data_IF_470146231554
#
_entry.id   IF_470146231554
#
_cell.length_a   1.000
_cell.length_b   1.000
_cell.length_c   1.000
_cell.angle_alpha   90.00
_cell.angle_beta   90.00
_cell.angle_gamma   90.00
#
_symmetry.space_group_name_H-M   'P 1'
#
loop_
_entity.id
_entity.type
_entity.pdbx_description
1 polymer ?
#
# COMPACT_ATOMS: atom_id res chain seq x y z
N UNK A 1 -19.62 -17.10 51.71
CA UNK A 1 -20.62 -17.05 50.26
C UNK A 1 -19.82 -16.12 49.62
N UNK A 2 -19.54 -14.60 50.06
CA UNK A 2 -19.55 -13.52 49.54
C UNK A 2 -18.17 -13.82 48.83
N UNK A 3 -17.46 -14.02 49.44
CA UNK A 3 -16.10 -14.25 49.01
C UNK A 3 -15.66 -15.01 47.62
N UNK A 4 -16.63 -15.87 47.16
CA UNK A 4 -17.01 -17.02 46.42
C UNK A 4 -17.54 -15.88 45.08
N UNK A 5 -18.59 -15.77 45.37
CA UNK A 5 -19.69 -14.70 44.37
C UNK A 5 -18.81 -13.41 44.06
N UNK A 6 -18.07 -12.97 44.71
CA UNK A 6 -17.01 -11.82 44.39
C UNK A 6 -16.05 -12.06 42.92
N UNK A 7 -15.62 -13.28 43.42
CA UNK A 7 -14.42 -14.52 42.19
C UNK A 7 -15.52 -14.85 41.47
N UNK A 8 -16.70 -14.87 41.31
CA UNK A 8 -17.11 -15.48 39.77
C UNK A 8 -17.18 -13.89 39.04
N UNK A 9 -18.14 -13.04 39.94
CA UNK A 9 -18.15 -12.18 39.26
C UNK A 9 -16.90 -11.08 38.29
N UNK A 10 -15.77 -11.02 38.91
CA UNK A 10 -14.03 -10.88 38.22
C UNK A 10 -14.03 -11.71 37.38
N UNK A 11 -14.32 -12.77 36.89
CA UNK A 11 -14.11 -13.94 36.20
C UNK A 11 -15.12 -13.55 34.94
N UNK A 12 -16.50 -13.18 34.85
CA UNK A 12 -17.45 -12.75 34.27
C UNK A 12 -17.17 -11.75 32.88
N UNK A 13 -16.41 -10.65 33.63
CA UNK A 13 -16.06 -9.33 32.92
C UNK A 13 -15.07 -9.52 32.68
N UNK A 14 -13.90 -10.03 32.67
CA UNK A 14 -12.69 -10.90 31.50
C UNK A 14 -13.27 -11.62 29.85
N UNK A 15 -14.44 -11.33 29.91
CA UNK A 15 -15.04 -12.07 28.94
C UNK A 15 -15.68 -11.75 28.00
N UNK A 16 -15.74 -10.23 28.54
CA UNK A 16 -16.68 -9.22 27.38
C UNK A 16 -15.57 -8.51 26.99
N UNK A 17 -14.57 -8.24 26.85
CA UNK A 17 -13.29 -7.77 26.30
C UNK A 17 -12.90 -7.77 24.66
N UNK A 18 -14.12 -8.91 24.53
CA UNK A 18 -13.64 -9.30 22.76
C UNK A 18 -14.78 -9.04 21.97
N UNK A 19 -14.68 -7.89 21.29
CA UNK A 19 -14.91 -7.28 19.71
C UNK A 19 -14.62 -6.32 20.00
N UNK A 20 -13.60 -5.89 19.64
CA UNK A 20 -13.54 -4.41 18.80
C UNK A 20 -14.06 -5.35 17.11
N UNK A 21 -15.25 -4.76 16.43
CA UNK A 21 -15.58 -5.01 15.20
C UNK A 21 -14.71 -4.08 14.41
N UNK A 22 -13.93 -4.86 13.99
CA UNK A 22 -12.92 -3.88 12.81
C UNK A 22 -14.37 -3.84 11.91
N UNK A 23 -14.81 -2.49 11.44
CA UNK A 23 -16.05 -2.30 10.00
C UNK A 23 -15.12 -2.71 9.56
N UNK A 24 -15.86 -3.17 8.25
CA UNK A 24 -15.05 -3.47 6.64
C UNK A 24 -14.24 -3.89 6.33
N UNK A 25 -14.41 -6.09 6.10
CA UNK A 25 -13.65 -6.54 5.38
C UNK A 25 -14.12 -6.29 3.82
N UNK A 26 -13.29 -4.99 3.52
CA UNK A 26 -12.81 -4.52 2.10
C UNK A 26 -11.60 -4.44 2.44
N UNK A 27 -10.77 -4.98 1.20
CA UNK A 27 -9.13 -5.00 1.34
C UNK A 27 -8.93 -3.61 1.69
N UNK A 28 -8.13 -3.17 1.59
CA UNK A 28 -7.70 -1.53 1.88
C UNK A 28 -6.63 -1.66 0.42
N UNK A 29 -7.30 -1.25 -0.45
CA UNK A 29 -6.58 -0.87 -1.36
C UNK A 29 -5.33 0.14 -1.58
N UNK A 30 -4.37 0.12 -1.46
CA UNK A 30 -3.48 0.77 -1.95
C UNK A 30 -3.77 2.14 -2.32
N UNK A 31 -3.47 3.96 -1.95
CA UNK A 31 -4.12 5.32 -2.35
C UNK A 31 -2.83 5.25 -3.35
N UNK A 32 -3.51 6.37 -4.14
CA UNK A 32 -2.79 7.05 -5.80
C UNK A 32 -1.37 7.16 -5.03
N UNK A 33 -1.33 7.51 -4.01
CA UNK A 33 0.28 8.65 -3.25
C UNK A 33 1.08 7.08 -2.88
N UNK A 34 0.23 6.19 -2.59
CA UNK A 34 0.97 4.81 -2.09
C UNK A 34 1.77 3.67 -3.57
N UNK A 35 0.83 3.63 -4.05
CA UNK A 35 1.31 3.66 -6.06
C UNK A 35 2.42 4.60 -6.20
N UNK A 36 2.36 6.02 -6.30
CA UNK A 36 3.44 6.78 -6.34
C UNK A 36 4.68 6.76 -5.90
N UNK A 37 4.75 6.21 -4.10
CA UNK A 37 6.16 5.91 -3.75
C UNK A 37 6.71 4.60 -3.94
N UNK A 38 5.72 4.19 -4.48
CA UNK A 38 6.39 2.28 -4.58
C UNK A 38 6.96 2.18 -5.88
N UNK A 39 6.70 3.33 -6.76
CA UNK A 39 7.00 3.26 -8.11
C UNK A 39 8.49 4.48 -7.51
N UNK A 40 8.49 5.63 -6.93
CA UNK A 40 9.67 6.06 -6.52
C UNK A 40 10.71 5.52 -5.94
N UNK A 41 10.46 4.62 -4.56
CA UNK A 41 11.39 3.74 -3.63
C UNK A 41 11.92 2.38 -5.19
N UNK A 42 10.93 2.16 -5.83
CA UNK A 42 11.24 1.15 -7.02
C UNK A 42 12.66 1.30 -7.59
N UNK A 43 12.14 2.40 -8.64
CA UNK A 43 13.27 3.12 -9.09
C UNK A 43 14.33 3.59 -8.75
N UNK A 44 13.92 4.48 -7.56
CA UNK A 44 15.75 5.13 -6.69
C UNK A 44 16.52 3.99 -6.34
N UNK A 45 16.05 3.23 -6.04
CA UNK A 45 16.75 1.56 -5.77
C UNK A 45 17.70 1.16 -6.59
N UNK A 46 16.97 1.11 -8.13
CA UNK A 46 17.45 0.30 -9.11
C UNK A 46 18.75 1.35 -9.44
N UNK A 47 18.30 2.45 -9.86
CA UNK A 47 18.69 3.64 -10.29
C UNK A 47 18.71 4.79 -10.30
N UNK A 48 19.58 5.64 -10.07
CA UNK A 48 20.00 7.06 -9.10
C UNK A 48 20.50 8.32 -10.33
N UNK A 49 20.13 8.01 -11.64
CA UNK A 49 20.11 8.83 -12.32
C UNK A 49 19.34 10.56 -12.34
N UNK A 50 19.55 11.18 -11.51
CA UNK A 50 19.13 12.74 -11.33
C UNK A 50 17.87 12.76 -10.68
N UNK A 51 16.99 13.35 -11.28
CA UNK A 51 15.71 13.89 -10.43
C UNK A 51 14.53 12.49 -11.58
N UNK A 52 13.79 11.88 -10.89
CA UNK A 52 12.26 11.18 -11.23
C UNK A 52 11.14 11.61 -11.10
N UNK A 53 10.66 11.98 -12.07
CA UNK A 53 9.31 12.34 -12.16
C UNK A 53 7.61 11.91 -12.39
N UNK A 54 7.06 11.92 -11.96
CA UNK A 54 5.72 11.27 -12.01
C UNK A 54 5.21 11.90 -12.99
N UNK A 55 4.36 11.17 -14.27
CA UNK A 55 4.38 12.46 -15.76
C UNK A 55 2.64 12.02 -15.23
N UNK A 56 2.25 10.87 -15.18
CA UNK A 56 0.99 10.30 -15.08
C UNK A 56 0.74 9.01 -14.05
N UNK A 57 -0.40 9.23 -13.44
CA UNK A 57 -0.91 7.91 -13.00
C UNK A 57 -2.51 7.77 -13.14
N UNK A 58 -3.01 6.72 -13.74
CA UNK A 58 -3.90 6.03 -13.77
C UNK A 58 -4.65 4.80 -12.53
N UNK A 59 -5.93 5.25 -12.51
CA UNK A 59 -6.05 3.86 -11.87
C UNK A 59 -7.67 3.12 -12.66
N UNK A 60 -7.15 1.85 -13.08
CA UNK A 60 -8.72 1.08 -14.00
C UNK A 60 -8.15 -0.13 -13.61
N UNK A 61 -10.03 -0.24 -12.85
CA UNK A 61 -10.06 -2.04 -12.22
C UNK A 61 -9.39 -2.22 -11.43
N UNK A 62 -8.23 -3.04 -10.74
CA UNK A 62 -7.50 -3.54 -9.79
C UNK A 62 -6.33 -2.67 -9.87
N UNK A 63 -5.66 -2.05 -10.90
CA UNK A 63 -4.47 -1.88 -11.43
C UNK A 63 -4.19 -0.49 -11.39
N UNK A 64 -2.93 0.28 -10.49
CA UNK A 64 -2.90 1.46 -11.02
C UNK A 64 -1.28 1.29 -11.94
N UNK A 65 -1.28 2.46 -12.82
CA UNK A 65 -0.76 2.88 -13.98
C UNK A 65 0.19 3.93 -13.70
N UNK A 66 1.42 3.66 -13.03
CA UNK A 66 2.56 5.23 -13.40
C UNK A 66 3.37 5.01 -13.74
N UNK A 67 3.14 6.43 -14.44
CA UNK A 67 4.40 6.49 -15.94
C UNK A 67 5.26 7.54 -14.92
N UNK A 68 6.72 7.66 -15.31
CA UNK A 68 7.51 8.34 -14.93
C UNK A 68 8.60 8.78 -16.28
N UNK A 69 9.19 9.48 -16.01
CA UNK A 69 10.67 10.06 -16.69
C UNK A 69 11.99 10.94 -15.70
N UNK A 70 13.13 10.62 -16.22
CA UNK A 70 14.34 11.10 -15.68
C UNK A 70 14.86 11.90 -17.39
N UNK A 71 14.37 13.49 -17.25
CA UNK A 71 15.14 13.80 -18.00
C UNK A 71 16.56 13.79 -18.31
N UNK A 72 17.27 13.60 -17.19
CA UNK A 72 18.76 13.73 -17.05
C UNK A 72 19.48 13.04 -17.79
N UNK A 73 19.07 11.58 -18.29
CA UNK A 73 19.84 11.05 -19.19
C UNK A 73 18.37 10.14 -19.96
N UNK A 74 17.16 10.85 -20.09
CA UNK A 74 16.18 10.50 -21.60
C UNK A 74 15.66 8.99 -20.85
N UNK A 75 15.81 8.95 -19.86
CA UNK A 75 14.94 7.31 -19.31
C UNK A 75 14.01 7.55 -18.60
N UNK A 76 12.58 6.68 -19.07
CA UNK A 76 11.32 6.91 -19.07
C UNK A 76 10.96 5.39 -18.96
N UNK A 77 9.73 5.53 -18.35
CA UNK A 77 9.28 3.83 -18.09
C UNK A 77 7.87 4.06 -17.92
N UNK A 78 7.36 3.06 -17.39
CA UNK A 78 5.64 2.91 -16.98
C UNK A 78 5.51 1.40 -15.77
N UNK A 79 5.34 1.56 -14.62
CA UNK A 79 5.23 0.84 -13.88
C UNK A 79 3.28 0.77 -13.90
N UNK A 80 3.30 -1.30 -13.61
CA UNK A 80 1.63 -1.63 -13.49
C UNK A 80 1.33 -2.25 -11.88
N UNK A 81 0.93 -1.76 -10.78
CA UNK A 81 0.66 -2.18 -9.66
C UNK A 81 -0.32 -2.68 -9.28
N UNK A 82 -0.92 -4.13 -8.70
CA UNK A 82 -1.88 -4.28 -8.41
C UNK A 82 -2.56 -3.49 -7.19
N UNK A 83 -3.56 -3.10 -6.90
CA UNK A 83 -3.99 -1.98 -6.09
C UNK A 83 -4.32 -2.28 -4.35
N UNK A 84 -4.72 -4.02 -4.53
CA UNK A 84 -4.81 -4.64 -3.08
C UNK A 84 -3.59 -4.74 -2.36
N UNK A 85 -2.08 -4.78 -2.69
CA UNK A 85 -1.14 -4.27 -2.47
C UNK A 85 0.13 -3.81 -2.80
N UNK A 86 0.40 -3.15 -3.56
CA UNK A 86 1.08 -2.71 -4.34
C UNK A 86 2.05 -3.42 -5.35
N UNK A 87 1.83 -4.45 -5.66
CA UNK A 87 2.65 -5.45 -6.18
C UNK A 87 2.95 -5.11 -7.80
N UNK A 88 4.18 -4.66 -8.09
CA UNK A 88 4.68 -4.04 -8.80
C UNK A 88 4.48 -5.76 -10.33
N UNK A 89 3.49 -5.75 -10.82
CA UNK A 89 3.19 -7.19 -11.74
C UNK A 89 3.54 -6.76 -13.30
N UNK A 90 4.17 -5.24 -13.86
CA UNK A 90 4.75 -5.52 -15.08
C UNK A 90 5.49 -3.88 -14.86
N UNK A 91 6.44 -3.66 -15.98
CA UNK A 91 7.33 -2.71 -15.99
C UNK A 91 8.20 -2.42 -17.43
N UNK A 92 7.50 -1.55 -18.05
CA UNK A 92 8.58 -1.27 -19.31
C UNK A 92 9.04 0.18 -19.04
N UNK A 93 10.50 -0.16 -19.23
CA UNK A 93 11.62 1.17 -19.25
C UNK A 93 12.39 1.31 -20.15
N UNK A 94 12.87 2.51 -21.00
CA UNK A 94 13.03 3.02 -22.07
C UNK A 94 14.28 3.68 -21.94
N UNK A 95 15.29 4.20 -22.39
CA UNK A 95 16.44 5.00 -22.33
C UNK A 95 16.93 5.16 -24.18
N UNK A 96 17.58 6.45 -24.14
CA UNK A 96 17.76 6.81 -25.53
C UNK A 96 18.80 5.91 -25.82
#
# INVERSE_FOLDING_TARGET
>A
MIKYAMIMLLLTTALLSGCEHSEDTKPAIISEEQAVQIVQQYEERNNRFGELKIVAVEHTGHQYKVTWERKSNCESGTHILEDRDGQIVNSTVSIC
#
